data_IF_330153117523
#
_entry.id   IF_330153117523
#
_cell.length_a   1.000
_cell.length_b   1.000
_cell.length_c   1.000
_cell.angle_alpha   90.00
_cell.angle_beta   90.00
_cell.angle_gamma   90.00
#
_symmetry.space_group_name_H-M   'P 1'
#
loop_
_entity.id
_entity.type
_entity.pdbx_description
1 polymer ?
#
# COMPACT_ATOMS: atom_id res chain seq x y z
N UNK A 1 15.63 -26.85 49.12
CA UNK A 1 16.35 -25.95 47.87
C UNK A 1 16.42 -26.36 46.86
N UNK A 2 15.52 -25.96 46.22
CA UNK A 2 15.22 -26.55 44.57
C UNK A 2 16.37 -26.16 43.53
N UNK A 3 17.23 -26.63 42.97
CA UNK A 3 18.01 -26.17 41.91
C UNK A 3 16.96 -26.14 40.73
N UNK A 4 16.58 -24.85 40.17
CA UNK A 4 16.13 -24.40 38.37
C UNK A 4 17.24 -25.29 37.78
N UNK A 5 16.86 -25.82 37.25
CA UNK A 5 17.36 -26.62 36.30
C UNK A 5 16.49 -25.72 34.69
N UNK A 6 16.59 -24.51 34.69
CA UNK A 6 16.68 -24.11 33.04
C UNK A 6 18.24 -24.30 32.03
N UNK A 7 18.10 -25.67 31.74
CA UNK A 7 18.98 -26.18 31.20
C UNK A 7 18.46 -26.03 29.21
N UNK A 8 19.48 -25.26 28.49
CA UNK A 8 19.22 -25.63 26.84
C UNK A 8 18.60 -26.35 26.22
N UNK A 9 17.20 -26.06 25.70
CA UNK A 9 16.64 -26.31 24.74
C UNK A 9 17.02 -25.45 23.15
N UNK A 10 17.97 -24.53 23.31
CA UNK A 10 18.39 -24.38 21.89
C UNK A 10 19.16 -25.80 21.22
N UNK A 11 17.94 -27.04 20.87
CA UNK A 11 18.23 -28.02 19.92
C UNK A 11 18.11 -26.88 18.44
N UNK A 12 18.87 -26.48 18.17
CA UNK A 12 19.36 -25.87 16.32
C UNK A 12 19.45 -27.44 15.60
N UNK A 13 18.02 -27.38 14.67
CA UNK A 13 17.92 -28.06 13.87
C UNK A 13 18.48 -27.06 12.53
N UNK A 14 19.51 -27.39 12.47
CA UNK A 14 20.37 -26.74 12.02
C UNK A 14 20.29 -27.83 10.46
N UNK A 15 18.97 -27.62 9.83
CA UNK A 15 19.16 -28.23 8.60
C UNK A 15 18.89 -26.88 7.31
N UNK A 16 19.43 -26.76 7.07
CA UNK A 16 19.25 -25.47 6.19
C UNK A 16 18.95 -23.99 6.46
N UNK A 17 18.70 -23.74 7.99
CA UNK A 17 18.74 -22.51 8.54
C UNK A 17 19.50 -21.39 7.75
N UNK A 18 18.88 -20.54 6.88
CA UNK A 18 18.88 -19.33 6.06
C UNK A 18 20.08 -18.73 6.53
N UNK A 19 21.08 -18.41 5.89
CA UNK A 19 22.31 -17.40 6.33
C UNK A 19 21.75 -15.74 6.58
N UNK A 20 20.70 -15.63 7.33
CA UNK A 20 19.99 -14.68 7.72
C UNK A 20 21.01 -14.03 8.90
N UNK A 21 21.26 -12.84 8.56
CA UNK A 21 22.04 -11.96 9.63
C UNK A 21 21.20 -11.80 11.06
N UNK A 22 21.92 -11.93 12.20
CA UNK A 22 21.48 -12.44 13.12
C UNK A 22 20.04 -10.70 13.60
N UNK A 23 20.29 -9.52 12.77
CA UNK A 23 19.15 -8.64 13.12
C UNK A 23 18.04 -9.24 12.14
N UNK A 24 17.68 -10.00 11.21
CA UNK A 24 16.99 -10.46 10.60
C UNK A 24 16.31 -11.76 11.18
N UNK A 25 17.11 -12.52 11.93
CA UNK A 25 16.90 -13.38 12.52
C UNK A 25 15.96 -13.11 14.04
N UNK A 26 16.76 -12.13 14.66
CA UNK A 26 15.76 -11.62 15.64
C UNK A 26 14.41 -11.18 15.67
N UNK A 27 14.39 -10.20 14.83
CA UNK A 27 12.65 -9.80 13.90
C UNK A 27 12.03 -11.06 13.69
N UNK A 28 12.39 -12.15 12.98
CA UNK A 28 11.79 -13.35 12.70
C UNK A 28 11.55 -13.96 13.49
N UNK A 29 12.15 -14.39 14.83
CA UNK A 29 11.84 -14.38 15.85
C UNK A 29 10.52 -13.95 16.69
N UNK A 30 11.00 -12.40 16.79
CA UNK A 30 9.88 -11.68 17.04
C UNK A 30 8.31 -12.21 16.39
N UNK A 31 8.14 -12.13 14.58
CA UNK A 31 7.26 -13.03 14.43
C UNK A 31 7.08 -14.02 14.64
N UNK A 32 7.47 -14.92 15.62
CA UNK A 32 7.19 -16.35 15.62
C UNK A 32 7.27 -17.01 14.93
N UNK A 33 5.59 -18.02 15.23
CA UNK A 33 4.90 -18.34 14.11
C UNK A 33 4.00 -17.89 13.15
N UNK A 34 3.95 -16.83 13.39
CA UNK A 34 2.81 -16.37 12.37
C UNK A 34 3.64 -16.39 10.43
N UNK A 35 5.22 -16.39 10.69
CA UNK A 35 5.53 -16.05 9.66
C UNK A 35 5.64 -17.20 8.62
N UNK A 36 5.33 -18.98 9.58
CA UNK A 36 5.28 -20.24 8.36
C UNK A 36 3.68 -19.77 8.13
N UNK A 37 2.62 -19.11 9.04
CA UNK A 37 0.97 -18.98 8.05
C UNK A 37 0.81 -18.31 7.37
N UNK A 38 1.77 -16.78 7.23
CA UNK A 38 2.09 -16.00 6.39
C UNK A 38 2.35 -16.79 4.56
N UNK A 39 2.98 -17.76 5.07
CA UNK A 39 3.79 -18.60 3.75
C UNK A 39 3.15 -20.01 2.97
N UNK A 40 1.78 -20.12 3.91
CA UNK A 40 1.16 -20.48 3.30
C UNK A 40 0.33 -19.94 2.55
N UNK A 41 -0.23 -18.60 2.50
CA UNK A 41 -0.87 -17.97 1.68
C UNK A 41 -0.40 -17.26 0.35
N UNK A 42 0.37 -17.60 -0.39
CA UNK A 42 1.66 -17.06 -0.79
C UNK A 42 1.08 -15.94 -1.93
N UNK A 43 -0.17 -16.18 -2.55
CA UNK A 43 -1.04 -15.56 -3.71
C UNK A 43 -2.48 -15.12 -2.99
N UNK A 44 -1.95 -13.71 -2.96
CA UNK A 44 -3.49 -13.15 -2.24
C UNK A 44 -4.36 -12.77 -3.92
N UNK A 45 -5.09 -13.23 -4.93
CA UNK A 45 -5.01 -13.23 -6.29
C UNK A 45 -7.03 -13.53 -6.30
N UNK A 46 -7.92 -13.79 -4.95
CA UNK A 46 -9.00 -13.79 -5.12
C UNK A 46 -9.49 -13.59 -3.82
N UNK A 47 -11.02 -13.25 -3.34
CA UNK A 47 -11.48 -12.70 -2.52
C UNK A 47 -11.42 -13.78 -1.09
N UNK A 48 -11.40 -15.21 -1.58
CA UNK A 48 -11.08 -16.06 -0.76
C UNK A 48 -10.16 -16.22 -0.19
N UNK A 49 -8.55 -16.04 -0.85
CA UNK A 49 -7.40 -15.98 -0.57
C UNK A 49 -7.04 -14.97 0.10
N UNK A 50 -8.27 -13.68 0.07
CA UNK A 50 -7.53 -12.55 1.16
C UNK A 50 -8.18 -12.92 2.20
N UNK A 51 -9.43 -13.92 2.33
CA UNK A 51 -9.87 -13.98 3.68
C UNK A 51 -9.46 -14.74 4.61
N UNK A 52 -8.65 -16.11 3.78
CA UNK A 52 -7.87 -16.50 4.39
C UNK A 52 -6.82 -15.86 4.85
N UNK A 53 -5.95 -15.44 3.93
CA UNK A 53 -4.79 -14.70 4.54
C UNK A 53 -5.12 -13.53 5.58
N UNK A 54 -6.41 -12.94 5.57
CA UNK A 54 -6.66 -12.18 7.09
C UNK A 54 -6.98 -13.07 7.97
N UNK A 55 -7.60 -14.73 8.17
CA UNK A 55 -7.57 -15.50 8.94
C UNK A 55 -6.63 -15.53 9.65
N UNK A 56 -5.74 -15.92 8.65
CA UNK A 56 -4.16 -16.36 9.59
C UNK A 56 -3.52 -15.43 10.16
N UNK A 57 -3.93 -14.36 10.15
CA UNK A 57 -3.38 -12.94 10.80
C UNK A 57 -3.77 -12.99 12.04
N UNK A 58 -5.32 -13.28 12.30
CA UNK A 58 -5.75 -13.33 13.54
C UNK A 58 -5.24 -14.34 14.82
N UNK A 59 -4.38 -15.11 14.21
CA UNK A 59 -3.89 -16.44 15.19
C UNK A 59 -2.92 -15.44 16.46
N UNK A 60 -3.10 -16.09 18.01
CA UNK A 60 -2.17 -15.50 18.88
C UNK A 60 -0.67 -14.96 18.54
N UNK A 61 -0.12 -15.77 17.49
CA UNK A 61 1.40 -15.87 17.20
C UNK A 61 1.21 -14.62 16.17
N UNK A 62 0.41 -14.14 15.71
CA UNK A 62 0.50 -13.08 14.47
C UNK A 62 0.30 -11.77 15.68
N UNK A 63 -0.12 -11.61 16.67
CA UNK A 63 -0.32 -10.19 17.70
C UNK A 63 0.80 -9.23 16.72
N UNK A 64 1.90 -9.76 17.49
CA UNK A 64 3.52 -8.86 17.41
C UNK A 64 4.08 -8.83 15.67
N UNK A 65 3.31 -8.95 14.68
CA UNK A 65 2.80 -8.99 13.73
C UNK A 65 1.85 -7.42 12.89
N UNK A 66 1.26 -7.70 13.54
CA UNK A 66 -0.43 -6.99 13.52
C UNK A 66 0.10 -5.92 13.66
N UNK A 67 0.80 -5.72 15.29
CA UNK A 67 0.91 -4.56 15.43
C UNK A 67 1.77 -3.78 15.05
N UNK A 68 2.79 -4.58 14.14
CA UNK A 68 4.25 -3.86 13.92
C UNK A 68 3.67 -3.74 12.30
N UNK A 69 2.31 -3.71 12.08
CA UNK A 69 1.82 -3.83 10.38
C UNK A 69 2.34 -2.63 9.85
N UNK A 70 1.96 -1.28 10.41
CA UNK A 70 2.37 0.21 9.95
C UNK A 70 3.68 0.52 10.39
N UNK A 71 5.06 -0.42 11.04
CA UNK A 71 5.92 0.02 10.49
C UNK A 71 6.93 -0.45 9.85
N UNK A 72 6.81 1.06 9.00
CA UNK A 72 8.24 1.30 7.97
C UNK A 72 9.45 0.66 7.69
N UNK A 73 9.81 -0.03 8.78
CA UNK A 73 11.43 -0.17 8.48
C UNK A 73 11.14 -2.09 9.42
N UNK A 74 11.88 -2.03 8.37
CA UNK A 74 12.74 -3.99 9.01
C UNK A 74 14.45 -4.11 9.51
N UNK A 75 14.96 -4.91 10.31
CA UNK A 75 15.65 -5.48 10.55
C UNK A 75 16.53 -6.36 9.54
N UNK A 76 15.75 -6.86 8.38
CA UNK A 76 15.92 -7.75 7.46
C UNK A 76 16.41 -6.95 6.35
N UNK A 77 17.57 -7.06 5.75
CA UNK A 77 18.26 -5.97 4.72
C UNK A 77 17.58 -6.66 2.97
N UNK A 78 16.82 -6.25 2.51
CA UNK A 78 16.33 -6.79 1.48
C UNK A 78 17.34 -6.62 -0.28
N UNK A 79 18.65 -5.73 0.16
CA UNK A 79 19.77 -6.09 -0.88
C UNK A 79 20.29 -7.12 0.04
N UNK A 80 20.63 -7.50 0.86
CA UNK A 80 21.33 -8.74 1.61
C UNK A 80 20.51 -10.09 0.73
N UNK A 81 21.65 -10.69 -0.04
CA UNK A 81 20.68 -12.16 -0.19
C UNK A 81 20.30 -13.20 0.02
N UNK A 82 20.92 -13.11 1.92
CA UNK A 82 20.30 -13.68 2.40
C UNK A 82 18.91 -13.97 3.44
N UNK A 83 19.27 -12.52 3.29
CA UNK A 83 17.87 -11.56 4.65
C UNK A 83 16.76 -11.42 2.98
N UNK A 84 17.08 -11.39 2.08
CA UNK A 84 16.03 -10.75 1.10
C UNK A 84 15.03 -11.39 0.79
N UNK A 85 14.72 -12.83 0.82
CA UNK A 85 13.44 -13.37 1.14
C UNK A 85 12.50 -13.16 2.03
N UNK A 86 13.17 -13.28 3.51
CA UNK A 86 12.41 -12.80 4.80
C UNK A 86 11.77 -11.10 4.86
N UNK A 87 12.66 -10.32 3.94
CA UNK A 87 12.52 -9.33 3.99
C UNK A 87 11.30 -8.29 2.86
N UNK A 88 11.46 -9.47 2.17
CA UNK A 88 10.36 -9.24 1.00
C UNK A 88 8.72 -9.79 1.63
N UNK A 89 9.29 -10.65 2.34
CA UNK A 89 7.90 -11.52 2.69
C UNK A 89 7.36 -10.60 4.16
N UNK A 90 8.11 -10.31 4.75
CA UNK A 90 7.62 -8.95 6.07
C UNK A 90 7.25 -7.95 5.56
N UNK A 91 7.64 -6.91 4.34
CA UNK A 91 7.05 -6.39 3.58
C UNK A 91 5.75 -6.23 2.81
N UNK A 92 5.42 -7.09 2.12
CA UNK A 92 4.22 -7.81 1.16
C UNK A 92 3.04 -8.36 2.47
N UNK A 93 3.68 -8.61 3.30
CA UNK A 93 2.52 -9.62 4.38
C UNK A 93 2.14 -8.04 5.25
N UNK A 94 3.27 -7.20 5.41
CA UNK A 94 2.71 -5.89 6.02
C UNK A 94 1.57 -5.17 5.05
N UNK A 95 1.84 -4.81 4.00
CA UNK A 95 1.47 -4.24 2.75
C UNK A 95 -0.31 -4.62 2.72
N UNK A 96 -0.43 -6.32 2.38
CA UNK A 96 -1.44 -7.43 2.30
C UNK A 96 -2.44 -6.29 3.63
N UNK A 97 -1.77 -6.86 4.81
CA UNK A 97 -2.44 -6.71 6.16
C UNK A 97 -3.32 -5.28 6.12
N UNK A 98 -2.75 -4.28 5.71
CA UNK A 98 -3.01 -2.78 5.74
C UNK A 98 -4.28 -2.99 4.55
N UNK A 99 -3.87 -3.34 3.60
CA UNK A 99 -5.00 -3.33 2.58
C UNK A 99 -6.05 -4.09 2.74
N UNK A 100 -6.23 -5.57 3.24
CA UNK A 100 -7.26 -6.42 3.26
C UNK A 100 -7.65 -6.58 4.72
N UNK A 101 -7.13 -6.25 5.69
CA UNK A 101 -7.37 -7.37 7.12
C UNK A 101 -7.60 -6.25 7.77
N UNK A 102 -7.39 -4.95 7.73
CA UNK A 102 -7.96 -3.50 8.41
C UNK A 102 -8.99 -3.46 8.86
N UNK A 103 -9.54 -3.69 10.15
CA UNK A 103 -11.60 -3.48 10.80
C UNK A 103 -11.33 -2.13 11.27
N UNK A 104 -12.50 -1.46 11.28
CA UNK A 104 -13.17 -0.08 12.78
C UNK A 104 -13.15 -1.18 14.11
N UNK A 105 -13.17 0.38 14.51
CA UNK A 105 -14.11 -0.09 16.06
C UNK A 105 -14.73 -0.83 16.32
N UNK A 106 -15.88 -1.06 14.97
CA UNK A 106 -16.56 -2.36 15.28
C UNK A 106 -16.80 -4.10 14.80
N UNK A 107 -15.40 -3.55 14.43
CA UNK A 107 -15.02 -4.82 13.73
C UNK A 107 -15.09 -5.13 12.61
N UNK A 108 -15.83 -4.23 11.87
CA UNK A 108 -16.25 -4.33 10.44
C UNK A 108 -15.34 -3.80 9.12
N UNK A 109 -14.94 -4.43 8.05
CA UNK A 109 -13.79 -3.85 7.45
C UNK A 109 -14.21 -2.50 6.82
N UNK A 110 -13.11 -1.88 6.92
CA UNK A 110 -12.98 -0.60 5.84
C UNK A 110 -13.25 -0.69 5.03
N UNK A 111 -14.35 0.51 4.31
CA UNK A 111 -15.02 0.60 3.29
C UNK A 111 -13.76 0.31 2.02
N UNK A 112 -12.87 0.71 2.07
CA UNK A 112 -12.11 0.21 0.82
C UNK A 112 -11.54 -0.94 1.15
N UNK A 113 -11.19 -1.82 1.98
CA UNK A 113 -10.99 -3.16 1.97
C UNK A 113 -12.20 -3.72 0.99
N UNK A 114 -13.85 -3.55 1.56
CA UNK A 114 -14.60 -3.90 1.00
C UNK A 114 -14.99 -4.04 -0.40
N UNK A 115 -14.60 -2.88 -0.85
CA UNK A 115 -14.59 -2.59 -2.23
C UNK A 115 -13.56 -3.35 -3.15
N UNK A 116 -12.20 -3.39 -2.43
CA UNK A 116 -11.54 -4.14 -3.33
C UNK A 116 -11.92 -5.61 -3.50
N UNK A 117 -12.47 -6.52 -1.93
CA UNK A 117 -12.78 -7.85 -1.91
C UNK A 117 -13.77 -7.96 -2.90
N UNK A 118 -14.88 -6.80 -3.26
CA UNK A 118 -16.01 -7.36 -3.74
C UNK A 118 -15.85 -6.79 -5.54
N UNK A 119 -14.83 -6.46 -5.56
CA UNK A 119 -14.00 -6.20 -7.22
C UNK A 119 -13.38 -6.93 -7.77
N UNK A 120 -13.82 -8.13 -8.26
CA UNK A 120 -13.17 -9.76 -8.74
C UNK A 120 -12.19 -9.04 -9.86
N UNK A 121 -12.83 -7.99 -10.63
CA UNK A 121 -12.19 -7.29 -12.04
C UNK A 121 -10.73 -6.53 -11.64
N UNK A 122 -11.11 -5.80 -10.69
CA UNK A 122 -9.79 -4.95 -10.30
C UNK A 122 -8.34 -6.19 -9.61
N UNK A 123 -8.60 -7.14 -9.76
CA UNK A 123 -7.51 -7.89 -9.00
C UNK A 123 -6.99 -8.82 -10.26
N UNK A 124 -7.82 -9.31 -11.25
CA UNK A 124 -7.53 -10.14 -12.38
C UNK A 124 -7.39 -9.26 -13.58
N UNK A 125 -6.48 -7.59 -13.29
CA UNK A 125 -5.87 -7.13 -13.84
C UNK A 125 -6.65 -6.58 -15.16
N UNK A 126 -7.87 -6.63 -15.72
CA UNK A 126 -8.72 -6.71 -16.59
C UNK A 126 -9.42 -4.99 -16.32
N UNK A 127 -9.08 -4.62 -15.32
CA UNK A 127 -9.89 -2.93 -15.16
C UNK A 127 -8.65 -2.31 -15.32
N UNK A 128 -8.92 -1.51 -16.83
CA UNK A 128 -8.18 -0.28 -17.11
C UNK A 128 -8.67 0.96 -16.21
N UNK A 129 -8.47 1.20 -14.89
CA UNK A 129 -9.20 1.89 -14.20
C UNK A 129 -8.23 3.31 -14.15
N UNK A 130 -8.72 3.69 -15.60
CA UNK A 130 -7.79 5.46 -15.85
C UNK A 130 -8.88 6.33 -15.57
N UNK A 131 -9.60 6.33 -14.69
CA UNK A 131 -9.81 7.50 -13.29
C UNK A 131 -11.10 6.64 -12.69
N UNK A 132 -11.21 7.09 -11.29
CA UNK A 132 -11.90 6.48 -10.31
C UNK A 132 -13.59 7.14 -10.34
N UNK A 133 -14.73 6.75 -10.56
CA UNK A 133 -16.00 6.86 -10.68
C UNK A 133 -16.22 7.90 -9.08
N UNK A 134 -17.08 8.90 -9.55
CA UNK A 134 -18.33 9.09 -8.08
C UNK A 134 -18.26 8.25 -7.18
N UNK A 135 -18.41 7.09 -7.34
CA UNK A 135 -18.97 6.47 -6.61
C UNK A 135 -17.69 5.23 -5.97
N UNK A 136 -16.83 5.48 -6.62
CA UNK A 136 -15.59 4.60 -5.90
C UNK A 136 -15.22 5.90 -5.17
N UNK A 137 -15.33 7.40 -5.23
CA UNK A 137 -14.15 8.27 -4.65
C UNK A 137 -15.36 8.49 -3.43
N UNK A 138 -16.38 8.10 -3.35
CA UNK A 138 -17.57 8.12 -2.08
C UNK A 138 -17.14 6.93 -1.11
N UNK A 139 -16.33 5.89 -1.36
CA UNK A 139 -15.41 4.88 -0.86
C UNK A 139 -14.34 5.23 -0.35
N UNK A 140 -13.73 6.14 -1.24
CA UNK A 140 -12.44 6.84 -0.30
C UNK A 140 -12.39 7.76 0.50
N UNK A 141 -14.21 8.38 0.73
CA UNK A 141 -14.28 9.43 1.54
C UNK A 141 -14.61 8.71 2.77
N UNK A 142 -15.57 7.39 2.94
CA UNK A 142 -16.26 7.03 4.02
C UNK A 142 -15.17 6.17 4.50
N UNK A 143 -14.05 5.80 3.81
CA UNK A 143 -12.56 5.21 4.08
C UNK A 143 -11.55 6.38 5.38
N UNK A 144 -11.52 7.20 4.80
CA UNK A 144 -10.94 8.71 5.47
C UNK A 144 -11.59 8.85 6.56
N UNK A 145 -13.04 8.67 6.50
CA UNK A 145 -14.23 9.23 8.09
C UNK A 145 -13.68 8.66 8.88
N UNK A 146 -13.16 7.20 8.65
CA UNK A 146 -13.23 6.07 9.93
C UNK A 146 -11.72 6.52 10.29
N UNK A 147 -11.19 6.34 11.91
CA UNK A 147 -9.83 6.77 12.27
C UNK A 147 -8.89 5.69 11.82
N UNK A 148 -9.51 4.01 11.75
CA UNK A 148 -8.48 3.11 12.10
C UNK A 148 -8.01 3.28 10.46
N UNK A 149 -9.29 3.33 9.72
CA UNK A 149 -9.10 3.16 8.09
C UNK A 149 -8.40 4.46 7.44
N UNK A 150 -8.53 5.60 8.25
CA UNK A 150 -8.16 6.60 7.60
C UNK A 150 -6.47 6.23 8.13
N UNK A 151 -5.98 5.62 9.33
CA UNK A 151 -4.54 5.70 9.86
C UNK A 151 -3.51 4.82 8.90
N UNK A 152 -4.54 3.45 8.40
CA UNK A 152 -4.00 2.17 7.46
C UNK A 152 -3.56 2.74 6.50
N UNK A 153 -4.31 3.89 5.85
CA UNK A 153 -3.90 3.81 4.27
C UNK A 153 -2.73 5.21 4.50
N UNK A 154 -2.77 5.78 5.10
CA UNK A 154 -1.21 6.15 5.63
C UNK A 154 -0.15 5.39 5.91
N UNK A 155 -0.16 5.08 6.90
CA UNK A 155 0.74 3.35 7.25
C UNK A 155 0.95 2.61 5.20
N UNK A 156 0.07 2.50 4.94
CA UNK A 156 -0.18 1.82 3.50
C UNK A 156 1.08 2.32 2.26
N UNK A 157 0.60 3.62 2.98
CA UNK A 157 1.32 4.64 1.70
C UNK A 157 3.13 4.79 1.91
N UNK A 158 3.32 4.56 3.60
CA UNK A 158 4.71 4.79 3.72
C UNK A 158 5.16 3.72 4.00
N UNK A 159 4.62 2.68 3.55
CA UNK A 159 5.28 1.29 3.96
C UNK A 159 5.38 1.20 2.35
N UNK A 160 4.81 1.09 1.50
CA UNK A 160 4.54 1.15 0.25
C UNK A 160 5.78 1.96 -0.27
N UNK A 161 6.14 3.10 -0.18
CA UNK A 161 7.44 3.84 -0.54
C UNK A 161 8.83 3.26 0.38
N UNK A 162 8.60 3.31 1.44
CA UNK A 162 9.99 2.40 1.86
C UNK A 162 10.34 0.92 1.57
N UNK A 163 9.07 0.13 1.04
CA UNK A 163 9.87 -1.06 0.47
C UNK A 163 10.25 -0.87 -0.92
N UNK A 164 9.82 -0.38 -1.34
CA UNK A 164 10.14 0.51 -2.85
C UNK A 164 11.82 0.83 -2.66
N UNK A 165 11.63 1.96 -2.09
CA UNK A 165 13.04 2.95 -1.64
C UNK A 165 14.32 1.68 -1.13
N UNK A 166 13.73 0.27 -0.38
CA UNK A 166 14.73 -0.37 -0.06
C UNK A 166 15.25 -1.27 -1.26
N UNK A 167 14.62 -1.65 -2.03
CA UNK A 167 14.78 -2.21 -3.63
C UNK A 167 15.49 -1.06 -4.31
N UNK A 168 15.61 0.05 -3.95
CA UNK A 168 16.55 0.84 -4.95
C UNK A 168 15.34 1.34 -5.93
N UNK A 169 14.60 1.46 -5.64
CA UNK A 169 13.45 2.13 -6.54
C UNK A 169 13.38 3.71 -6.22
N UNK A 170 13.03 4.66 -6.86
CA UNK A 170 12.45 5.93 -6.50
C UNK A 170 11.47 5.93 -6.46
N UNK A 171 11.32 6.14 -5.28
CA UNK A 171 10.22 6.44 -4.46
C UNK A 171 8.88 7.10 -5.18
N UNK A 172 9.12 8.24 -5.73
CA UNK A 172 8.83 9.41 -6.70
C UNK A 172 7.80 8.69 -8.14
N UNK A 173 8.22 7.28 -8.63
CA UNK A 173 7.63 6.80 -9.57
C UNK A 173 6.90 5.65 -9.02
N UNK A 174 6.59 5.56 -7.23
CA UNK A 174 5.88 4.49 -6.98
C UNK A 174 4.85 5.10 -6.95
N UNK A 175 4.85 5.89 -6.40
CA UNK A 175 3.19 6.88 -5.91
C UNK A 175 3.64 8.28 -6.61
N UNK A 176 2.62 8.18 -7.69
CA UNK A 176 3.02 9.94 -7.95
C UNK A 176 2.54 10.81 -7.35
N UNK A 177 2.99 11.78 -7.94
CA UNK A 177 3.32 13.10 -7.14
C UNK A 177 1.53 13.65 -7.07
N UNK A 178 0.89 13.46 -7.90
CA UNK A 178 -1.09 13.33 -7.92
C UNK A 178 -1.74 13.00 -6.93
N UNK A 179 -0.70 11.61 -6.28
CA UNK A 179 -1.38 11.58 -5.01
C UNK A 179 -0.84 12.13 -3.50
N UNK A 180 0.40 12.63 -3.66
CA UNK A 180 0.83 13.65 -2.44
C UNK A 180 -0.85 14.48 -2.22
N UNK A 181 -1.75 14.81 -3.33
CA UNK A 181 -2.60 15.80 -2.32
C UNK A 181 -3.89 14.90 -1.68
N UNK A 182 -3.80 13.65 -2.10
CA UNK A 182 -5.16 12.44 -1.62
C UNK A 182 -4.22 12.38 -0.33
N UNK A 183 -3.17 12.47 -0.35
CA UNK A 183 -1.95 11.92 0.86
C UNK A 183 -2.37 12.79 2.13
N UNK A 184 -2.10 13.97 1.60
CA UNK A 184 -2.38 14.95 2.45
C UNK A 184 -3.50 15.60 2.81
N UNK A 185 -4.59 15.31 2.36
CA UNK A 185 -5.77 15.08 2.88
C UNK A 185 -6.42 14.11 3.84
N UNK A 186 -5.74 13.19 3.78
CA UNK A 186 -5.99 11.58 4.17
C UNK A 186 -5.14 12.08 6.14
N UNK A 187 -3.85 12.60 5.66
CA UNK A 187 -3.05 12.84 6.95
C UNK A 187 -3.88 14.05 7.81
N UNK A 188 -4.57 15.07 7.12
CA UNK A 188 -5.48 16.14 7.67
C UNK A 188 -6.87 15.91 8.37
N UNK A 189 -7.43 14.56 7.93
CA UNK A 189 -8.48 14.74 7.69
C UNK A 189 -9.47 15.44 7.43
N UNK A 190 -9.21 15.98 5.49
CA UNK A 190 -9.90 16.82 5.29
C UNK A 190 -10.38 15.77 4.53
N UNK A 191 -11.66 14.53 4.22
CA UNK A 191 -12.33 14.14 3.77
C UNK A 191 -12.94 14.08 2.99
N UNK A 192 -13.91 15.63 3.22
CA UNK A 192 -15.28 15.58 1.77
C UNK A 192 -14.27 16.77 0.80
N UNK A 193 -12.66 17.07 1.19
CA UNK A 193 -11.94 17.91 -0.18
C UNK A 193 -11.64 16.74 -1.19
N UNK A 194 -11.52 15.54 -0.66
CA UNK A 194 -11.37 14.46 -2.28
C UNK A 194 -11.92 14.77 -3.43
N UNK A 195 -13.59 15.37 -3.32
CA UNK A 195 -14.40 15.58 -4.03
C UNK A 195 -14.12 16.81 -4.98
N UNK A 196 -13.66 18.01 -4.03
CA UNK A 196 -13.18 18.80 -4.93
C UNK A 196 -11.87 19.18 -5.45
N UNK A 197 -11.20 18.05 -5.19
CA UNK A 197 -9.33 18.52 -6.03
C UNK A 197 -9.88 17.54 -7.62
N UNK A 198 -10.66 16.86 -7.57
CA UNK A 198 -11.22 16.02 -8.73
C UNK A 198 -11.51 16.78 -9.73
N UNK A 199 -12.77 17.88 -8.91
CA UNK A 199 -12.97 18.66 -10.42
C UNK A 199 -12.41 20.12 -10.66
N UNK A 200 -11.58 20.23 -10.32
CA UNK A 200 -10.90 21.52 -10.61
C UNK A 200 -9.94 20.81 -11.76
N UNK A 201 -9.30 19.50 -11.81
CA UNK A 201 -8.06 19.24 -13.10
C UNK A 201 -9.32 19.07 -14.09
N UNK A 202 -10.19 18.16 -14.17
CA UNK A 202 -11.80 18.22 -15.40
C UNK A 202 -11.71 19.39 -15.86
N UNK A 203 -11.89 20.92 -15.38
CA UNK A 203 -12.38 21.66 -15.54
C UNK A 203 -11.62 22.22 -16.31
N UNK A 204 -10.12 22.72 -16.12
CA UNK A 204 -9.58 22.74 -17.13
C UNK A 204 -8.69 22.87 -18.06
N UNK A 205 -9.65 20.96 -18.07
CA UNK A 205 -9.49 20.30 -19.67
C UNK A 205 -10.66 20.77 -20.11
N UNK A 206 -11.42 21.58 -20.22
CA UNK A 206 -12.42 21.26 -20.99
C UNK A 206 -12.27 22.74 -21.85
N UNK A 207 -11.73 24.06 -21.53
CA UNK A 207 -11.85 25.17 -22.37
C UNK A 207 -10.50 25.87 -22.59
N UNK A 208 -10.53 24.51 -23.79
CA UNK A 208 -9.11 24.80 -25.25
C UNK A 208 -10.00 25.49 -25.80
N UNK A 209 -10.48 26.91 -25.98
CA UNK A 209 -10.56 27.73 -26.99
C UNK A 209 -10.62 27.05 -27.93
N UNK A 210 -11.70 26.84 -29.11
CA UNK A 210 -11.56 27.14 -30.64
C UNK A 210 -11.59 28.01 -30.83
N UNK A 211 -10.04 28.13 -31.37
CA UNK A 211 -9.42 29.20 -32.02
C UNK A 211 -9.78 29.54 -33.59
N UNK A 212 -10.97 29.86 -33.65
CA UNK A 212 -11.52 30.73 -34.89
C UNK A 212 -10.58 30.95 -35.69
N UNK A 213 -10.02 30.10 -37.03
CA UNK A 213 -8.84 30.48 -38.16
C UNK A 213 -9.48 31.65 -38.54
N UNK A 214 -9.08 32.74 -38.47
CA UNK A 214 -9.12 34.12 -39.20
C UNK A 214 -8.09 35.24 -38.53
N UNK A 215 -6.71 35.62 -39.06
CA UNK A 215 -5.79 36.63 -38.92
C UNK A 215 -4.54 36.24 -38.92
N UNK A 216 -3.95 36.85 -39.88
CA UNK A 216 -2.65 37.70 -40.76
C UNK A 216 -1.53 37.33 -39.90
N UNK A 217 -0.33 37.11 -40.43
CA UNK A 217 1.21 36.58 -39.48
C UNK A 217 1.55 38.22 -39.54
N UNK A 218 2.31 38.35 -38.04
CA UNK A 218 3.13 39.36 -38.01
C UNK A 218 4.09 39.28 -37.32
N UNK A 219 5.24 39.29 -37.04
CA UNK A 219 6.00 38.77 -36.36
C UNK A 219 5.99 39.50 -34.63
N UNK A 220 6.09 38.67 -33.38
CA UNK A 220 7.00 38.89 -32.58
C UNK A 220 7.13 37.88 -31.38
N UNK A 221 8.45 37.45 -31.13
CA UNK A 221 8.85 36.47 -30.35
C UNK A 221 8.50 36.62 -28.93
N UNK A 222 7.71 35.93 -28.30
CA UNK A 222 7.39 35.52 -26.76
C UNK A 222 7.80 34.65 -26.57
N UNK A 223 8.47 33.83 -25.72
CA UNK A 223 8.47 32.61 -25.58
C UNK A 223 7.57 32.15 -24.41
N UNK A 224 6.44 32.28 -24.29
CA UNK A 224 5.64 31.08 -23.47
C UNK A 224 5.83 30.02 -23.55
N UNK A 225 6.27 29.68 -22.35
CA UNK A 225 6.72 28.14 -22.28
C UNK A 225 5.01 27.60 -21.98
N UNK A 226 5.08 27.10 -22.72
CA UNK A 226 3.41 25.44 -22.85
C UNK A 226 3.76 24.90 -21.45
N UNK A 227 3.64 25.44 -20.55
CA UNK A 227 3.05 23.96 -19.35
C UNK A 227 2.19 22.98 -20.12
N UNK A 228 2.50 22.31 -20.57
CA UNK A 228 1.69 21.13 -20.80
C UNK A 228 1.60 20.10 -19.32
N UNK A 229 0.12 20.39 -19.10
CA UNK A 229 -0.45 20.03 -18.28
C UNK A 229 -1.31 18.62 -18.66
N UNK A 230 0.01 17.56 -17.49
CA UNK A 230 0.58 16.17 -17.69
C UNK A 230 -1.13 15.64 -16.93
N UNK A 231 -2.11 15.44 -17.71
CA UNK A 231 -3.09 14.92 -16.95
C UNK A 231 -2.92 13.43 -16.91
N UNK A 232 -2.25 13.16 -15.67
CA UNK A 232 -1.84 11.80 -15.15
C UNK A 232 -3.12 11.42 -13.92
N UNK A 233 -3.93 10.91 -14.50
CA UNK A 233 -5.24 10.26 -13.64
C UNK A 233 -5.14 8.81 -13.11
N UNK A 234 -3.56 8.88 -12.44
CA UNK A 234 -3.27 7.34 -11.91
C UNK A 234 -4.53 6.79 -10.78
N UNK A 235 -5.53 6.58 -10.88
CA UNK A 235 -6.38 5.81 -10.06
C UNK A 235 -5.15 5.27 -8.84
N UNK A 236 -5.96 5.62 -7.82
CA UNK A 236 -5.75 5.10 -6.86
C UNK A 236 -5.83 3.66 -6.24
N UNK A 237 -6.34 2.94 -7.37
CA UNK A 237 -6.78 1.63 -7.34
C UNK A 237 -5.73 0.96 -8.01
N UNK A 238 -5.04 1.27 -9.47
CA UNK A 238 -4.14 1.51 -9.92
C UNK A 238 -2.56 1.63 -8.84
N UNK A 239 -2.58 2.48 -8.17
CA UNK A 239 -1.65 2.45 -7.40
C UNK A 239 -1.72 1.07 -6.13
N UNK A 240 -2.66 1.08 -5.58
CA UNK A 240 -3.23 -0.71 -5.31
C UNK A 240 -2.71 -1.88 -5.96
N UNK A 241 -3.34 -2.01 -6.74
CA UNK A 241 -2.62 -2.99 -7.91
C UNK A 241 -1.23 -3.21 -8.09
N UNK A 242 -0.35 -1.93 -8.55
CA UNK A 242 0.59 -1.85 -8.30
C UNK A 242 1.86 -2.05 -7.38
N UNK A 243 0.97 -1.71 -5.86
CA UNK A 243 1.38 -2.47 -4.94
C UNK A 243 1.38 -3.99 -4.37
N UNK A 244 0.50 -4.77 -5.19
CA UNK A 244 0.19 -5.92 -5.39
C UNK A 244 0.14 -6.70 -6.22
N UNK A 245 0.75 -6.10 -7.46
CA UNK A 245 1.79 -6.76 -8.56
C UNK A 245 2.87 -6.35 -9.27
#
# INVERSE_FOLDING_TARGET
MKIFTYGCVLALAVTNALALSISCMLENAKYGTCVPEIKKTPDITSPDSMSDFCNSLKSEGCKSFVADAGVTSTKCDINDDSDKELATLIYTARIGYLAYCVTDAQGSPCPLTDYLLNQTSALNGESSLTSPTPEDLKIFIEDCKKEECNARLISLMELAKAYNTAKGNDASKVIPSEMDTIILNYKNKRCDDLLNNNTNNVAASNNATVIDANANPDDNESGAVKSKAIVSTISIIILLAILFF
#
